data_IF_330671040945
#
_entry.id   IF_330671040945
#
_cell.length_a   1.000
_cell.length_b   1.000
_cell.length_c   1.000
_cell.angle_alpha   90.00
_cell.angle_beta   90.00
_cell.angle_gamma   90.00
#
_symmetry.space_group_name_H-M   'P 1'
#
loop_
_entity.id
_entity.type
_entity.pdbx_description
1 polymer ?
#
# COMPACT_ATOMS: atom_id res chain seq x y z
N UNK A 1 -7.99 -6.21 -12.81
CA UNK A 1 -5.93 -6.29 -12.61
C UNK A 1 -5.78 -5.37 -12.96
N UNK A 2 -4.47 -4.68 -12.62
CA UNK A 2 -3.91 -3.09 -12.62
C UNK A 2 -2.63 -4.05 -12.92
N UNK A 3 -1.98 -3.57 -14.17
CA UNK A 3 -0.33 -4.00 -14.43
C UNK A 3 0.20 -2.80 -14.50
N UNK A 4 1.19 -2.47 -13.91
CA UNK A 4 2.22 -1.26 -13.81
C UNK A 4 3.63 -2.22 -14.28
N UNK A 5 3.85 -1.42 -15.61
CA UNK A 5 5.41 -1.84 -15.94
C UNK A 5 6.31 -1.12 -15.69
N UNK A 6 7.06 -0.82 -14.99
CA UNK A 6 8.52 -0.77 -14.70
C UNK A 6 9.73 -0.93 -14.26
N UNK A 7 10.69 -0.01 -14.63
CA UNK A 7 12.16 0.20 -14.24
C UNK A 7 11.73 -1.38 -13.29
N UNK A 8 13.91 -1.80 -13.02
CA UNK A 8 14.21 -2.99 -12.16
C UNK A 8 14.54 -2.57 -10.88
N UNK A 9 14.50 -0.99 -10.98
CA UNK A 9 15.30 -0.22 -9.52
C UNK A 9 13.86 -0.44 -8.55
N UNK A 10 14.98 -0.63 -7.03
CA UNK A 10 13.93 -0.73 -5.62
C UNK A 10 13.11 -0.02 -5.84
N UNK A 11 12.16 -0.33 -4.94
CA UNK A 11 10.87 1.22 -5.10
C UNK A 11 10.23 1.36 -4.06
N UNK A 12 9.59 2.49 -3.78
CA UNK A 12 8.70 2.89 -2.49
C UNK A 12 7.19 2.41 -2.60
N UNK A 13 6.94 1.92 -2.02
CA UNK A 13 4.89 1.85 -2.14
C UNK A 13 4.48 2.88 -0.90
N UNK A 14 3.36 2.69 -1.37
CA UNK A 14 2.73 3.84 -0.76
C UNK A 14 1.56 3.32 -0.49
N UNK A 15 0.47 2.68 0.60
CA UNK A 15 -0.73 2.22 0.56
C UNK A 15 -1.04 2.83 1.35
N UNK A 16 -2.90 3.22 1.38
CA UNK A 16 -3.42 3.13 2.07
C UNK A 16 -4.10 2.13 2.86
N UNK A 17 -4.66 1.87 3.86
CA UNK A 17 -4.56 0.91 4.91
C UNK A 17 -6.19 0.80 4.91
N UNK A 18 -7.38 1.39 4.78
CA UNK A 18 -8.78 1.41 5.04
C UNK A 18 -9.54 1.28 3.75
N UNK A 19 -9.68 0.01 3.57
CA UNK A 19 -10.49 0.01 2.32
C UNK A 19 -9.51 -0.28 0.87
N UNK A 20 -8.17 -0.39 1.09
CA UNK A 20 -7.21 -0.73 0.30
C UNK A 20 -6.52 -2.25 0.69
N UNK A 21 -6.26 -2.56 2.33
CA UNK A 21 -5.56 -3.90 2.46
C UNK A 21 -6.29 -4.27 3.31
N UNK A 22 -6.99 -3.56 4.41
CA UNK A 22 -8.14 -3.97 5.30
C UNK A 22 -9.70 -3.75 4.75
N UNK A 23 -10.47 -3.81 5.26
CA UNK A 23 -11.76 -3.66 5.20
C UNK A 23 -12.31 -2.86 5.35
N UNK A 24 -13.00 -1.25 5.12
CA UNK A 24 -13.44 -0.16 5.41
C UNK A 24 -13.80 -0.36 6.48
N UNK A 25 -13.24 0.44 7.98
CA UNK A 25 -14.19 0.12 9.10
C UNK A 25 -14.12 -0.93 9.97
N UNK A 26 -14.01 -1.78 9.61
CA UNK A 26 -13.27 -2.93 10.14
C UNK A 26 -13.20 -3.33 11.79
N UNK A 27 -11.91 -2.24 11.41
CA UNK A 27 -11.47 -1.88 13.14
C UNK A 27 -12.98 -1.83 13.87
N UNK A 28 -13.86 -0.93 13.95
CA UNK A 28 -15.30 -1.02 13.97
C UNK A 28 -15.98 -1.84 14.58
N UNK A 29 -16.00 -3.06 14.17
CA UNK A 29 -16.98 -4.04 14.02
C UNK A 29 -16.37 -5.08 15.12
N UNK A 30 -17.29 -6.11 15.40
CA UNK A 30 -16.93 -6.86 16.87
C UNK A 30 -15.78 -7.92 16.03
N UNK A 31 -15.84 -8.30 15.02
CA UNK A 31 -14.60 -9.12 14.27
C UNK A 31 -13.73 -8.38 14.22
N UNK A 32 -13.15 -7.06 14.09
CA UNK A 32 -11.90 -6.48 13.60
C UNK A 32 -11.54 -6.64 12.47
N UNK A 33 -10.27 -6.24 12.45
CA UNK A 33 -9.50 -5.90 10.96
C UNK A 33 -10.10 -7.02 10.19
N UNK A 34 -9.95 -7.10 8.60
CA UNK A 34 -10.08 -8.53 7.93
C UNK A 34 -9.13 -7.88 6.74
N UNK A 35 -8.06 -8.79 6.57
CA UNK A 35 -7.26 -8.59 5.19
C UNK A 35 -8.42 -8.68 3.95
N UNK A 36 -8.34 -7.89 2.73
CA UNK A 36 -9.02 -7.95 1.56
C UNK A 36 -8.36 -9.08 0.62
N UNK A 37 -8.87 -9.21 -0.27
CA UNK A 37 -8.35 -10.80 -1.26
C UNK A 37 -7.11 -10.02 -1.68
N UNK A 38 -6.05 -10.72 -2.14
CA UNK A 38 -4.96 -10.41 -2.89
C UNK A 38 -3.88 -10.02 -2.17
N UNK A 39 -3.93 -8.94 -1.12
CA UNK A 39 -2.92 -8.35 -0.11
C UNK A 39 -1.97 -9.16 0.28
N UNK A 40 -2.58 -10.16 0.95
CA UNK A 40 -1.48 -11.06 1.47
C UNK A 40 -0.38 -11.73 0.41
N UNK A 41 -1.27 -12.27 -0.87
CA UNK A 41 -0.28 -12.37 -1.86
C UNK A 41 0.56 -10.82 -2.41
N UNK A 42 0.01 -10.22 -2.54
CA UNK A 42 0.75 -9.03 -3.04
C UNK A 42 1.77 -8.31 -2.18
N UNK A 43 1.77 -8.30 -0.63
CA UNK A 43 3.24 -8.58 -0.27
C UNK A 43 4.07 -9.26 0.11
N UNK A 44 3.45 -10.17 0.24
CA UNK A 44 4.61 -11.66 0.12
C UNK A 44 5.80 -12.01 -1.63
N UNK A 45 5.04 -11.19 -2.55
CA UNK A 45 6.11 -10.41 -3.86
C UNK A 45 6.75 -9.58 -3.72
N UNK A 46 6.36 -8.35 -2.59
CA UNK A 46 7.49 -7.42 -2.71
C UNK A 46 9.00 -7.46 -2.28
N UNK A 47 9.92 -7.25 -3.45
CA UNK A 47 11.25 -7.30 -2.84
C UNK A 47 11.50 -7.16 -1.36
N UNK A 48 12.68 -7.14 -0.68
CA UNK A 48 13.06 -7.27 0.23
C UNK A 48 13.68 -5.62 0.47
N UNK A 49 14.13 -5.27 -0.86
CA UNK A 49 14.57 -4.04 -0.93
C UNK A 49 13.44 -2.95 -1.26
N UNK A 50 12.65 -3.37 -1.23
CA UNK A 50 11.46 -2.25 -1.24
C UNK A 50 11.01 -1.66 -0.51
N UNK A 51 10.58 -0.04 -0.37
CA UNK A 51 10.15 0.66 1.13
C UNK A 51 8.49 0.50 1.02
N UNK A 52 7.93 -0.10 2.38
CA UNK A 52 6.80 0.13 2.34
C UNK A 52 6.18 1.65 3.41
N UNK A 53 5.18 2.41 3.07
CA UNK A 53 4.70 3.29 3.58
C UNK A 53 3.26 3.21 3.84
N UNK A 54 2.74 2.95 5.17
CA UNK A 54 1.03 3.15 5.21
C UNK A 54 0.58 4.20 5.42
N UNK A 55 -0.82 4.28 5.10
CA UNK A 55 -1.33 5.85 5.47
C UNK A 55 -2.76 5.76 5.75
N UNK A 56 -2.92 5.88 7.14
CA UNK A 56 -4.20 6.28 7.59
C UNK A 56 -4.95 6.95 8.14
N UNK A 57 -5.86 7.34 7.92
CA UNK A 57 -6.55 8.58 8.94
C UNK A 57 -7.07 7.91 10.38
N UNK A 58 -6.83 6.97 10.59
CA UNK A 58 -7.00 6.51 11.99
C UNK A 58 -6.18 7.00 13.22
N UNK A 59 -6.35 7.20 14.60
CA UNK A 59 -5.84 7.78 15.38
C UNK A 59 -4.22 7.29 16.15
N UNK A 60 -3.48 7.77 16.03
CA UNK A 60 -2.77 6.81 17.09
C UNK A 60 -2.38 5.80 17.94
N UNK A 61 -3.12 6.58 18.73
CA UNK A 61 -4.02 5.47 20.00
C UNK A 61 -4.32 3.83 19.38
N UNK A 62 -4.44 3.90 18.64
CA UNK A 62 -5.19 2.79 18.03
C UNK A 62 -4.00 1.99 17.28
N UNK A 63 -2.84 2.59 17.21
CA UNK A 63 -2.01 2.40 15.85
C UNK A 63 -0.96 0.69 16.78
N UNK A 64 -1.03 0.52 17.42
CA UNK A 64 -0.61 -0.88 18.49
C UNK A 64 -1.08 -1.88 18.23
N UNK A 65 -2.62 -1.65 17.95
CA UNK A 65 -3.35 -2.74 17.51
C UNK A 65 -3.84 -2.88 16.36
N UNK A 66 -3.29 -2.07 15.40
CA UNK A 66 -3.55 -2.58 13.65
C UNK A 66 -1.96 -2.55 13.67
N UNK A 67 -1.03 -2.36 13.95
CA UNK A 67 0.43 -3.03 13.80
C UNK A 67 0.66 -4.11 14.35
N UNK A 68 -0.15 -4.79 15.43
CA UNK A 68 -0.44 -5.98 15.93
C UNK A 68 -1.10 -7.55 14.81
N UNK A 69 -2.21 -6.51 14.46
CA UNK A 69 -2.88 -6.89 13.97
C UNK A 69 -1.80 -7.45 11.90
N UNK A 70 -1.46 -6.52 11.49
CA UNK A 70 -0.25 -6.54 10.23
C UNK A 70 0.48 -7.55 10.63
N UNK A 71 1.28 -7.44 11.74
CA UNK A 71 2.58 -8.44 12.25
C UNK A 71 1.79 -10.12 12.17
N UNK A 72 0.69 -10.26 12.46
CA UNK A 72 0.03 -11.54 13.07
C UNK A 72 -0.50 -11.84 11.74
N UNK A 73 -0.63 -11.16 10.58
CA UNK A 73 -0.85 -11.71 9.01
C UNK A 73 0.35 -11.82 8.06
N UNK A 74 1.73 -11.10 8.39
CA UNK A 74 2.51 -11.19 7.77
C UNK A 74 2.93 -9.51 6.95
N UNK A 75 2.03 -9.12 6.71
CA UNK A 75 2.16 -7.85 5.97
C UNK A 75 3.52 -6.98 6.86
N UNK A 76 4.03 -6.50 6.03
CA UNK A 76 5.46 -5.78 6.51
C UNK A 76 5.11 -4.17 6.02
N UNK A 77 5.66 -3.47 6.96
CA UNK A 77 5.93 -1.96 6.93
C UNK A 77 6.88 -1.27 7.60
N UNK A 78 7.38 -0.08 6.53
CA UNK A 78 8.80 0.23 7.04
C UNK A 78 8.41 1.50 7.75
N UNK A 79 7.47 1.92 7.55
CA UNK A 79 6.70 3.15 8.38
C UNK A 79 5.18 3.59 8.35
N UNK A 80 4.05 3.93 9.20
CA UNK A 80 2.53 4.09 9.10
C UNK A 80 2.74 5.24 9.40
N UNK A 81 1.83 6.43 8.76
CA UNK A 81 1.28 7.73 9.07
C UNK A 81 0.24 7.87 9.06
N UNK A 82 -0.24 7.67 10.49
CA UNK A 82 -1.51 7.97 11.39
C UNK A 82 -1.98 9.52 11.38
N UNK A 83 -3.61 9.70 11.26
CA UNK A 83 -4.03 10.91 11.44
C UNK A 83 -4.06 11.81 9.94
N UNK A 84 -3.95 10.88 9.49
CA UNK A 84 -3.82 11.60 7.90
C UNK A 84 -5.08 12.38 7.31
N UNK A 85 -5.30 13.57 6.77
CA UNK A 85 -6.55 13.95 6.04
C UNK A 85 -7.40 12.84 5.75
N UNK A 86 -9.17 12.87 5.10
CA UNK A 86 -9.53 12.07 4.56
C UNK A 86 -9.64 12.86 2.71
N UNK A 87 -8.89 14.04 2.36
CA UNK A 87 -8.52 14.74 1.34
C UNK A 87 -7.35 13.92 0.29
N UNK A 88 -7.52 14.02 -0.87
CA UNK A 88 -6.58 13.25 -1.88
C UNK A 88 -5.30 13.44 -1.22
N UNK A 89 -4.56 11.98 -1.56
CA UNK A 89 -3.10 12.19 -1.48
C UNK A 89 -2.31 12.16 -2.70
N UNK A 90 -1.73 13.32 -3.06
CA UNK A 90 -0.74 14.24 -3.42
C UNK A 90 0.59 13.51 -4.20
N UNK A 91 1.35 13.33 -5.07
CA UNK A 91 2.78 13.14 -4.98
C UNK A 91 3.57 13.28 -6.03
N UNK A 92 4.78 14.18 -5.19
CA UNK A 92 5.16 14.95 -6.49
C UNK A 92 6.55 14.66 -6.66
N UNK A 93 6.68 13.97 -7.47
CA UNK A 93 8.00 12.91 -7.51
C UNK A 93 9.02 13.56 -9.03
N UNK A 94 10.16 14.24 -9.05
CA UNK A 94 11.26 13.79 -10.17
C UNK A 94 11.27 12.94 -11.14
N UNK A 95 10.68 13.14 -12.65
CA UNK A 95 11.26 12.05 -13.53
C UNK A 95 12.99 11.82 -13.60
N UNK A 96 13.33 11.12 -14.30
CA UNK A 96 14.69 10.61 -14.89
C UNK A 96 15.14 11.78 -15.78
N UNK A 97 16.30 11.86 -16.33
CA UNK A 97 16.84 13.05 -17.27
C UNK A 97 16.61 12.23 -18.66
N UNK A 98 16.25 10.46 -18.73
CA UNK A 98 15.96 9.78 -19.39
C UNK A 98 13.89 9.89 -20.51
N UNK A 99 13.55 10.27 -18.97
CA UNK A 99 12.59 10.72 -19.37
C UNK A 99 11.59 9.98 -19.03
N UNK A 100 11.76 8.77 -18.05
CA UNK A 100 10.96 7.66 -17.52
C UNK A 100 10.20 8.44 -16.14
N UNK A 101 8.98 8.55 -16.21
CA UNK A 101 8.05 8.48 -15.09
C UNK A 101 8.85 7.55 -13.82
N UNK A 102 8.51 8.04 -12.50
CA UNK A 102 9.12 8.34 -11.36
C UNK A 102 7.80 7.99 -10.55
N UNK A 103 6.56 8.47 -10.74
CA UNK A 103 5.22 8.42 -9.80
C UNK A 103 3.89 7.36 -10.98
N UNK A 104 3.30 6.98 -10.12
CA UNK A 104 2.48 6.24 -10.34
C UNK A 104 1.03 6.19 -9.02
N UNK A 105 -0.03 6.65 -9.44
CA UNK A 105 -0.66 6.50 -8.99
C UNK A 105 -2.19 5.28 -9.30
N UNK A 106 -2.55 4.55 -8.73
CA UNK A 106 -3.75 3.48 -8.74
C UNK A 106 -4.70 4.02 -7.88
N UNK A 107 -6.14 4.42 -8.33
CA UNK A 107 -7.32 4.42 -7.44
C UNK A 107 -8.04 2.92 -7.45
N UNK A 108 -7.88 2.31 -6.71
CA UNK A 108 -8.79 1.08 -6.22
C UNK A 108 -9.68 1.44 -5.56
N UNK A 109 -10.79 0.98 -6.35
CA UNK A 109 -12.08 0.88 -5.37
C UNK A 109 -12.28 0.38 -3.95
N UNK A 110 -12.82 1.00 -3.12
CA UNK A 110 -13.16 0.58 -1.75
C UNK A 110 -13.33 -0.69 -1.14
N UNK A 111 -12.73 -1.63 -0.73
CA UNK A 111 -12.94 -3.36 -0.16
C UNK A 111 -12.78 -4.02 -1.48
N UNK A 112 -12.62 -3.38 -2.80
CA UNK A 112 -12.32 -4.51 -3.67
C UNK A 112 -10.70 -5.41 -3.52
N UNK A 113 -10.90 -6.91 -4.49
CA UNK A 113 -9.69 -7.20 -3.63
C UNK A 113 -8.26 -6.31 -4.60
N UNK A 114 -6.99 -6.27 -3.83
CA UNK A 114 -5.80 -5.49 -4.05
C UNK A 114 -4.95 -6.50 -5.48
N UNK A 115 -5.16 -6.04 -6.50
CA UNK A 115 -4.83 -7.02 -7.89
C UNK A 115 -3.68 -6.35 -8.32
N UNK A 116 -2.63 -6.35 -8.01
CA UNK A 116 -1.79 -5.48 -9.19
C UNK A 116 -0.26 -6.48 -9.39
N UNK A 117 -0.10 -6.07 -11.03
CA UNK A 117 0.80 -6.90 -11.29
C UNK A 117 2.06 -5.89 -11.84
N UNK A 118 3.07 -6.43 -11.29
CA UNK A 118 4.42 -6.14 -11.72
C UNK A 118 4.86 -5.97 -12.67
N UNK A 119 5.19 -5.86 -14.30
CA UNK A 119 5.85 -5.93 -14.94
C UNK A 119 7.14 -5.36 -14.69
N UNK A 120 8.57 -6.16 -14.73
CA UNK A 120 9.75 -5.24 -14.39
C UNK A 120 10.53 -5.04 -16.10
N UNK A 121 11.07 -4.15 -16.22
CA UNK A 121 11.55 -3.61 -17.81
C UNK A 121 12.64 -3.63 -17.33
N UNK A 122 14.02 -4.34 -17.85
CA UNK A 122 15.34 -3.92 -17.53
C UNK A 122 15.82 -2.76 -18.68
N UNK A 123 14.89 -2.28 -19.59
CA UNK A 123 15.37 -1.45 -20.58
C UNK A 123 14.59 -0.24 -20.44
N UNK A 124 13.97 -0.04 -18.98
CA UNK A 124 13.37 1.34 -18.38
C UNK A 124 14.76 1.92 -17.55
#
# INVERSE_FOLDING_TARGET
MTTLRMSTLPKTWVLDVDGTIVVHNGHLRPVGDELLPGVKEFFASLPPQDVVVLLTARKKEIGPRLEAFLADHHIRFDTILYELPAGERILVNDCKPSGLPTAFAVNKKRDEPLSIHVVRDETL
#
